data_IF_388919423418
#
_entry.id   IF_388919423418
#
_cell.length_a   1.000
_cell.length_b   1.000
_cell.length_c   1.000
_cell.angle_alpha   90.00
_cell.angle_beta   90.00
_cell.angle_gamma   90.00
#
_symmetry.space_group_name_H-M   'P 1'
#
loop_
_entity.id
_entity.type
_entity.pdbx_description
1 polymer ?
#
# COMPACT_ATOMS: atom_id res chain seq x y z
N UNK A 1 -10.99 2.66 -29.52
CA UNK A 1 -12.50 3.41 -29.32
C UNK A 1 -13.23 2.09 -29.28
N UNK A 2 -13.43 1.30 -30.08
CA UNK A 2 -14.59 0.55 -30.01
C UNK A 2 -14.56 -0.35 -28.73
N UNK A 3 -13.21 -0.69 -28.23
CA UNK A 3 -13.21 -1.36 -26.75
C UNK A 3 -13.76 -0.56 -25.50
N UNK A 4 -13.61 0.96 -25.97
CA UNK A 4 -14.13 2.33 -24.75
C UNK A 4 -15.70 2.09 -24.96
N UNK A 5 -16.35 1.95 -25.98
CA UNK A 5 -17.53 1.95 -26.66
C UNK A 5 -18.48 0.76 -26.09
N UNK A 6 -17.82 -0.93 -26.30
CA UNK A 6 -18.48 -1.83 -25.37
C UNK A 6 -18.44 -1.95 -24.48
N UNK A 7 -17.68 -0.99 -23.30
CA UNK A 7 -17.25 -0.73 -22.02
C UNK A 7 -17.79 0.04 -21.27
N UNK A 8 -19.12 0.81 -22.45
CA UNK A 8 -19.92 1.76 -21.96
C UNK A 8 -19.04 3.44 -21.37
N UNK A 9 -18.17 2.92 -21.95
CA UNK A 9 -17.11 4.38 -21.31
C UNK A 9 -17.94 5.84 -22.77
N UNK A 10 -18.52 7.27 -22.01
CA UNK A 10 -19.27 8.22 -22.35
C UNK A 10 -18.09 9.46 -22.76
N UNK A 11 -17.32 9.43 -21.31
CA UNK A 11 -16.66 10.76 -21.20
C UNK A 11 -15.64 10.12 -20.88
N UNK A 12 -14.25 10.96 -20.74
CA UNK A 12 -12.92 10.57 -20.52
C UNK A 12 -13.07 11.74 -18.70
N UNK A 13 -12.61 11.16 -17.31
CA UNK A 13 -12.24 11.32 -16.26
C UNK A 13 -11.71 12.62 -16.31
N UNK A 14 -11.40 13.23 -15.61
CA UNK A 14 -10.61 14.83 -15.48
C UNK A 14 -9.05 13.90 -15.35
N UNK A 15 -8.34 13.24 -14.73
CA UNK A 15 -6.97 12.17 -14.93
C UNK A 15 -7.18 12.14 -16.30
N UNK A 16 -7.86 11.60 -16.60
CA UNK A 16 -7.72 10.67 -18.37
C UNK A 16 -7.59 11.88 -19.43
N UNK A 17 -8.68 12.95 -19.36
CA UNK A 17 -8.59 14.29 -19.67
C UNK A 17 -7.15 14.49 -20.52
N UNK A 18 -6.32 14.93 -18.97
CA UNK A 18 -5.19 15.49 -18.57
C UNK A 18 -4.21 14.58 -19.51
N UNK A 19 -4.20 13.41 -18.78
CA UNK A 19 -3.02 12.47 -19.13
C UNK A 19 -2.83 11.68 -20.45
N UNK A 20 -3.46 11.48 -21.04
CA UNK A 20 -4.20 10.53 -22.31
C UNK A 20 -3.28 11.22 -23.16
N UNK A 21 -3.51 12.57 -23.37
CA UNK A 21 -2.53 13.23 -24.83
C UNK A 21 -1.02 13.51 -24.73
N UNK A 22 -0.70 13.44 -23.45
CA UNK A 22 1.03 13.87 -22.80
C UNK A 22 1.58 12.29 -22.73
N UNK A 23 0.52 11.67 -22.57
CA UNK A 23 1.05 10.11 -22.34
C UNK A 23 1.39 9.60 -24.16
N UNK A 24 0.43 9.33 -25.08
CA UNK A 24 1.08 9.78 -26.50
C UNK A 24 1.89 10.37 -27.06
N UNK A 25 1.62 11.57 -26.33
CA UNK A 25 3.58 12.68 -26.98
C UNK A 25 4.72 11.65 -26.51
N UNK A 26 4.89 10.58 -25.65
CA UNK A 26 6.01 10.33 -25.36
C UNK A 26 6.33 10.90 -24.22
N UNK A 27 5.62 11.88 -23.17
CA UNK A 27 6.80 12.66 -22.08
C UNK A 27 5.98 11.46 -20.82
N UNK A 28 7.09 12.01 -20.36
CA UNK A 28 6.90 11.40 -18.57
C UNK A 28 5.65 12.01 -18.19
N UNK A 29 4.71 11.60 -16.27
CA UNK A 29 4.01 12.38 -16.13
C UNK A 29 3.69 12.01 -14.83
N UNK A 30 3.84 12.96 -13.93
CA UNK A 30 3.73 12.69 -12.25
C UNK A 30 2.34 12.75 -12.30
N UNK A 31 1.51 11.84 -12.22
CA UNK A 31 -0.17 12.00 -11.51
C UNK A 31 -0.48 12.21 -10.31
N UNK A 32 -0.69 13.04 -9.60
CA UNK A 32 -1.70 13.10 -8.42
C UNK A 32 -3.08 13.46 -8.75
N UNK A 33 -3.41 11.73 -7.96
CA UNK A 33 -4.94 11.14 -8.12
C UNK A 33 -5.26 10.27 -7.56
N UNK A 34 -6.74 10.44 -6.87
CA UNK A 34 -7.04 9.31 -5.83
C UNK A 34 -7.48 8.03 -6.61
N UNK A 35 -7.25 6.95 -6.06
CA UNK A 35 -8.10 5.55 -6.55
C UNK A 35 -9.60 5.91 -6.93
N UNK A 36 -9.76 4.99 -7.90
CA UNK A 36 -11.46 5.40 -7.90
C UNK A 36 -11.19 6.40 -9.20
N UNK A 37 -10.43 7.36 -9.16
CA UNK A 37 -10.59 8.84 -10.38
C UNK A 37 -9.84 7.76 -11.77
N UNK A 38 -9.84 6.79 -12.52
CA UNK A 38 -9.29 6.46 -13.59
C UNK A 38 -8.62 6.60 -14.18
N UNK A 39 -7.44 6.46 -13.15
CA UNK A 39 -6.37 6.56 -13.45
C UNK A 39 -5.44 5.22 -13.89
N UNK A 40 -5.98 4.00 -14.00
CA UNK A 40 -5.72 2.86 -14.73
C UNK A 40 -6.42 2.84 -16.21
N UNK A 41 -6.94 3.41 -16.60
CA UNK A 41 -7.60 4.03 -18.04
C UNK A 41 -6.45 4.99 -18.41
N UNK A 42 -5.88 6.43 -17.98
CA UNK A 42 -5.27 7.25 -18.20
C UNK A 42 -3.82 6.56 -18.23
N UNK A 43 -3.14 6.07 -18.25
CA UNK A 43 -2.30 4.84 -18.87
C UNK A 43 -2.44 3.61 -19.56
N UNK A 44 -3.13 3.13 -19.27
CA UNK A 44 -3.30 1.39 -20.51
C UNK A 44 -3.53 1.69 -21.66
N UNK A 45 -5.09 3.01 -21.65
CA UNK A 45 -5.67 3.08 -22.83
C UNK A 45 -4.14 3.58 -23.97
N UNK A 46 -3.77 4.77 -23.81
CA UNK A 46 -2.32 5.54 -24.14
C UNK A 46 -1.39 4.11 -24.47
N UNK A 47 -0.92 3.28 -23.38
CA UNK A 47 0.14 2.22 -23.86
C UNK A 47 -0.52 1.12 -24.90
N UNK A 48 -1.45 0.73 -24.88
CA UNK A 48 -1.91 -0.13 -25.44
C UNK A 48 -2.20 0.73 -26.88
N UNK A 49 -2.14 1.56 -27.05
CA UNK A 49 -1.90 2.28 -28.89
C UNK A 49 -0.32 2.39 -28.92
N UNK A 50 0.07 2.83 -28.33
CA UNK A 50 1.90 3.10 -28.45
C UNK A 50 2.70 2.09 -28.82
N UNK A 51 2.05 0.32 -28.06
CA UNK A 51 2.36 -0.72 -28.35
C UNK A 51 1.99 -1.73 -29.23
N UNK A 52 0.65 -0.72 -29.91
CA UNK A 52 -0.01 -1.36 -30.72
C UNK A 52 0.62 -2.19 -32.36
N UNK A 53 1.98 -1.11 -32.57
CA UNK A 53 2.75 -1.58 -33.56
C UNK A 53 4.18 -2.01 -32.67
N UNK A 54 4.05 -3.51 -33.43
CA UNK A 54 5.55 -3.85 -33.24
C UNK A 54 5.08 -5.25 -32.40
N UNK A 55 6.19 -6.14 -31.83
CA UNK A 55 6.01 -6.86 -30.98
C UNK A 55 7.40 -7.65 -29.86
N UNK A 56 7.23 -8.03 -29.20
CA UNK A 56 7.98 -8.60 -27.98
C UNK A 56 8.95 -9.36 -28.56
N UNK A 57 9.91 -9.43 -27.77
CA UNK A 57 11.29 -10.87 -28.52
C UNK A 57 10.80 -11.43 -27.05
N UNK A 58 11.05 -12.88 -26.98
CA UNK A 58 11.44 -13.48 -25.81
C UNK A 58 12.23 -13.12 -25.07
N UNK A 59 11.60 -13.38 -23.54
CA UNK A 59 12.01 -12.60 -22.38
C UNK A 59 12.34 -11.00 -22.09
N UNK A 60 12.15 -10.08 -23.45
CA UNK A 60 12.66 -9.18 -23.56
C UNK A 60 11.30 -8.13 -23.66
N UNK A 61 10.24 -7.48 -22.39
CA UNK A 61 9.21 -7.44 -22.70
C UNK A 61 9.44 -5.64 -23.33
N UNK A 62 8.03 -5.13 -23.36
CA UNK A 62 8.57 -3.78 -24.32
C UNK A 62 7.93 -2.74 -23.07
N UNK A 63 7.36 -2.88 -22.05
CA UNK A 63 6.94 -2.34 -20.69
C UNK A 63 6.89 -2.94 -20.12
N UNK A 64 6.52 -2.15 -18.49
CA UNK A 64 6.42 -2.72 -17.13
C UNK A 64 5.52 -1.53 -16.39
N UNK A 65 4.13 -2.58 -15.58
CA UNK A 65 3.33 -2.03 -14.62
C UNK A 65 3.64 -2.57 -13.52
N UNK A 66 3.83 -1.71 -12.36
CA UNK A 66 4.70 -1.93 -11.06
C UNK A 66 3.24 -1.56 -10.07
N UNK A 67 2.65 -2.78 -9.16
CA UNK A 67 1.58 -2.36 -8.64
C UNK A 67 2.09 -2.80 -6.84
N UNK A 68 1.76 -1.96 -6.27
CA UNK A 68 1.88 -2.76 -4.97
C UNK A 68 0.98 -4.29 -4.47
N UNK A 69 0.36 -4.33 -4.78
CA UNK A 69 -0.66 -5.56 -4.42
C UNK A 69 -0.53 -6.32 -5.73
N UNK A 70 -1.35 -7.76 -5.34
CA UNK A 70 -1.20 -8.25 -6.28
C UNK A 70 -2.79 -8.49 -6.90
N UNK A 71 -4.15 -8.19 -5.85
CA UNK A 71 -5.06 -7.66 -6.42
C UNK A 71 -5.01 -6.76 -7.58
N UNK A 72 -4.53 -5.30 -7.23
CA UNK A 72 -4.47 -4.61 -8.21
C UNK A 72 -3.42 -4.40 -9.37
N UNK A 73 -2.60 -5.42 -9.29
CA UNK A 73 -2.01 -6.24 -10.74
C UNK A 73 -2.55 -7.22 -11.40
N UNK A 74 -3.87 -7.85 -10.66
CA UNK A 74 -5.02 -8.48 -11.63
C UNK A 74 -6.00 -7.59 -11.99
N UNK A 75 -6.20 -6.63 -11.43
CA UNK A 75 -6.85 -5.63 -12.24
C UNK A 75 -6.75 -4.80 -13.15
N UNK A 76 -5.55 -4.58 -12.89
CA UNK A 76 -5.10 -3.92 -14.26
C UNK A 76 -4.89 -4.66 -15.43
N UNK A 77 -4.49 -6.20 -15.22
CA UNK A 77 -4.77 -6.99 -16.08
C UNK A 77 -6.01 -7.12 -16.55
N UNK A 78 -6.99 -7.40 -15.72
CA UNK A 78 -8.03 -7.64 -16.31
C UNK A 78 -8.84 -6.07 -17.33
N UNK A 79 -8.50 -5.07 -16.59
CA UNK A 79 -8.75 -3.51 -17.76
C UNK A 79 -7.92 -3.81 -18.68
N UNK A 80 -6.48 -4.39 -18.83
CA UNK A 80 -5.66 -4.34 -20.35
C UNK A 80 -6.74 -5.12 -21.38
N UNK A 81 -7.12 -6.25 -20.66
CA UNK A 81 -7.61 -7.24 -21.24
C UNK A 81 -8.89 -6.60 -22.14
N UNK A 82 -9.74 -5.94 -21.75
CA UNK A 82 -10.60 -5.10 -21.47
C UNK A 82 -10.56 -4.19 -22.81
N UNK A 83 -10.02 -3.26 -22.42
CA UNK A 83 -9.32 -1.96 -23.30
C UNK A 83 -8.67 -2.55 -24.43
N UNK A 84 -7.52 -3.93 -24.20
CA UNK A 84 -7.17 -4.35 -25.21
C UNK A 84 -7.78 -5.21 -26.79
N UNK A 85 -8.91 -5.55 -26.07
CA UNK A 85 -9.63 -6.85 -26.81
C UNK A 85 -9.84 -6.51 -28.52
N UNK A 86 -9.26 -5.58 -29.24
CA UNK A 86 -9.35 -5.53 -30.24
C UNK A 86 -7.78 -5.43 -30.85
N UNK A 87 -7.02 -5.47 -29.91
CA UNK A 87 -5.03 -5.51 -30.53
C UNK A 87 -4.58 -7.05 -30.47
N UNK A 88 -3.60 -7.11 -30.81
CA UNK A 88 -3.13 -8.35 -30.50
C UNK A 88 -1.66 -8.45 -29.39
N UNK A 89 -1.96 -7.30 -28.42
CA UNK A 89 -0.80 -7.43 -27.76
C UNK A 89 -1.05 -8.48 -26.42
N UNK A 90 0.03 -9.11 -26.14
CA UNK A 90 0.08 -9.81 -25.10
C UNK A 90 0.57 -9.12 -23.64
N UNK A 91 -0.18 -9.80 -22.40
CA UNK A 91 0.52 -9.75 -21.36
C UNK A 91 1.16 -10.80 -20.58
N UNK A 92 1.66 -10.68 -18.97
CA UNK A 92 2.10 -11.74 -18.42
C UNK A 92 1.46 -10.79 -17.17
N UNK A 93 0.92 -11.15 -15.81
CA UNK A 93 0.94 -10.95 -14.91
C UNK A 93 1.77 -12.05 -14.09
N UNK A 94 2.98 -11.37 -13.04
CA UNK A 94 4.13 -11.29 -12.28
C UNK A 94 3.59 -11.37 -10.89
N UNK A 95 2.95 -12.18 -10.11
CA UNK A 95 2.24 -11.94 -8.70
C UNK A 95 2.75 -13.28 -7.61
N UNK A 96 2.65 -12.98 -6.37
CA UNK A 96 3.17 -13.58 -5.64
C UNK A 96 2.16 -15.35 -5.53
N UNK A 97 2.49 -15.93 -4.38
CA UNK A 97 1.57 -16.80 -4.45
C UNK A 97 0.71 -17.96 -5.57
N UNK A 98 1.26 -17.73 -7.00
CA UNK A 98 0.81 -18.20 -8.45
C UNK A 98 2.60 -19.32 -8.52
N UNK A 99 2.08 -20.34 -9.16
CA UNK A 99 3.39 -20.89 -10.08
C UNK A 99 4.13 -20.34 -10.41
N UNK A 100 5.51 -20.37 -10.13
CA UNK A 100 6.55 -19.64 -11.22
C UNK A 100 6.91 -20.18 -12.66
N UNK A 101 6.46 -21.82 -12.59
CA UNK A 101 6.04 -22.60 -13.97
C UNK A 101 5.41 -21.88 -15.41
N UNK A 102 4.08 -21.07 -14.76
CA UNK A 102 3.16 -21.13 -15.54
C UNK A 102 3.32 -19.53 -15.98
N UNK A 103 4.03 -18.77 -14.76
CA UNK A 103 4.31 -17.10 -14.93
C UNK A 103 5.60 -17.36 -16.36
N UNK A 104 6.98 -18.46 -15.96
CA UNK A 104 8.08 -18.35 -16.56
C UNK A 104 7.43 -19.03 -18.66
N UNK A 105 6.56 -19.65 -18.64
CA UNK A 105 5.77 -20.12 -19.74
C UNK A 105 5.71 -19.03 -20.57
N UNK A 106 5.32 -18.29 -19.91
CA UNK A 106 4.57 -16.87 -20.57
C UNK A 106 5.69 -15.84 -21.26
N UNK A 107 6.89 -15.58 -19.88
CA UNK A 107 7.71 -14.91 -20.66
C UNK A 107 8.43 -15.22 -21.60
N UNK A 108 9.10 -17.05 -21.63
CA UNK A 108 9.22 -17.43 -22.98
C UNK A 108 8.91 -16.83 -24.03
N UNK A 109 7.85 -17.36 -24.15
CA UNK A 109 7.17 -16.66 -25.04
C UNK A 109 7.11 -15.57 -25.69
N UNK A 110 7.69 -14.10 -24.67
CA UNK A 110 7.62 -12.98 -25.30
C UNK A 110 6.36 -11.96 -24.73
N UNK A 111 6.07 -11.42 -24.33
CA UNK A 111 5.14 -10.49 -23.60
C UNK A 111 5.32 -9.00 -23.93
N UNK A 112 4.69 -8.12 -24.52
CA UNK A 112 4.68 -6.82 -24.60
C UNK A 112 4.46 -6.04 -23.17
N UNK A 113 3.81 -6.99 -22.40
CA UNK A 113 3.74 -5.97 -21.13
C UNK A 113 3.75 -7.22 -20.21
N UNK A 114 4.83 -6.16 -19.18
CA UNK A 114 4.87 -7.19 -17.56
C UNK A 114 3.63 -5.78 -16.79
N UNK A 115 2.91 -6.95 -15.91
CA UNK A 115 1.98 -6.37 -14.98
C UNK A 115 2.52 -7.20 -13.72
N UNK A 116 3.12 -6.44 -12.50
CA UNK A 116 3.94 -6.95 -11.52
C UNK A 116 4.09 -6.55 -10.16
N UNK A 117 3.97 -7.39 -9.00
CA UNK A 117 4.34 -6.87 -7.95
C UNK A 117 6.17 -6.90 -7.80
N UNK A 118 6.72 -5.80 -7.02
CA UNK A 118 7.74 -5.58 -7.32
C UNK A 118 9.00 -6.53 -6.84
N UNK A 119 8.26 -7.44 -5.93
CA UNK A 119 9.58 -8.76 -5.32
C UNK A 119 9.42 -9.42 -6.38
N UNK A 120 7.63 -9.98 -6.79
CA UNK A 120 8.16 -11.05 -7.97
C UNK A 120 8.65 -10.91 -8.92
N UNK A 121 8.58 -9.48 -9.57
CA UNK A 121 9.19 -9.06 -10.54
C UNK A 121 10.78 -9.38 -10.48
N UNK A 122 11.44 -8.75 -9.07
CA UNK A 122 12.74 -8.77 -9.21
C UNK A 122 13.69 -10.20 -8.66
N UNK A 123 12.61 -11.47 -8.41
CA UNK A 123 12.44 -12.95 -8.04
C UNK A 123 12.79 -13.45 -9.58
N UNK A 124 12.21 -13.11 -10.73
CA UNK A 124 12.12 -13.84 -11.92
C UNK A 124 13.34 -12.89 -12.81
N UNK A 125 13.54 -11.54 -12.55
CA UNK A 125 14.93 -11.24 -12.93
C UNK A 125 16.18 -11.80 -12.29
N UNK A 126 16.37 -11.82 -10.79
CA UNK A 126 17.50 -12.04 -10.51
C UNK A 126 17.60 -13.72 -10.54
N UNK A 127 16.73 -14.69 -11.43
CA UNK A 127 16.88 -16.05 -11.76
C UNK A 127 17.05 -16.17 -13.21
N UNK A 128 17.50 -14.80 -13.87
CA UNK A 128 17.78 -14.44 -15.31
C UNK A 128 16.70 -14.80 -16.02
N UNK A 129 15.28 -14.87 -16.17
CA UNK A 129 14.20 -15.13 -16.68
C UNK A 129 13.84 -13.75 -17.62
N UNK A 130 13.74 -12.77 -17.34
CA UNK A 130 13.67 -11.38 -17.71
C UNK A 130 14.48 -10.92 -18.17
N UNK A 131 15.13 -9.98 -19.22
CA UNK A 131 15.90 -9.11 -19.65
C UNK A 131 14.87 -7.59 -19.64
N UNK A 132 15.00 -6.23 -19.11
CA UNK A 132 14.39 -5.72 -18.84
C UNK A 132 15.09 -3.83 -20.07
N UNK A 133 16.26 -4.63 -20.93
CA UNK A 133 16.90 -3.78 -21.97
C UNK A 133 16.14 -3.05 -23.01
N UNK A 134 14.66 -3.98 -23.11
CA UNK A 134 13.85 -3.28 -24.07
C UNK A 134 12.38 -2.65 -23.79
N UNK A 135 12.35 -2.29 -22.89
CA UNK A 135 11.67 -1.34 -21.70
C UNK A 135 11.71 -0.08 -22.41
N UNK A 136 10.37 0.67 -22.96
CA UNK A 136 10.22 1.88 -23.31
C UNK A 136 9.17 2.44 -22.57
N UNK A 137 8.21 1.92 -21.68
CA UNK A 137 7.45 2.12 -20.96
C UNK A 137 7.43 1.52 -19.69
N UNK A 138 7.74 2.40 -18.55
CA UNK A 138 7.68 2.16 -17.14
C UNK A 138 6.46 2.79 -16.33
N UNK A 139 5.40 1.47 -15.82
CA UNK A 139 4.27 2.93 -14.68
C UNK A 139 4.77 2.17 -13.47
N UNK A 140 4.60 3.58 -12.52
CA UNK A 140 4.43 2.80 -11.02
C UNK A 140 3.32 3.37 -10.55
N UNK A 141 2.33 2.55 -10.82
CA UNK A 141 1.39 2.95 -9.99
C UNK A 141 1.08 2.93 -7.86
N UNK A 142 0.30 3.58 -7.79
CA UNK A 142 -0.42 3.99 -6.35
C UNK A 142 1.36 4.11 -5.59
N UNK A 143 2.40 4.53 -5.54
CA UNK A 143 3.64 4.52 -5.26
C UNK A 143 3.65 4.71 -3.58
N UNK A 144 2.82 5.61 -3.51
CA UNK A 144 2.62 6.15 -2.01
C UNK A 144 2.37 4.82 -0.85
N UNK A 145 1.59 3.71 -1.98
CA UNK A 145 1.57 2.27 -1.35
C UNK A 145 2.70 1.60 -1.09
N UNK A 146 2.92 1.85 -2.04
CA UNK A 146 4.71 1.00 -2.29
C UNK A 146 5.39 1.59 -1.70
N UNK A 147 5.00 2.52 -0.97
CA UNK A 147 6.07 3.53 0.24
C UNK A 147 5.59 2.60 1.46
N UNK A 148 4.86 2.67 1.98
CA UNK A 148 4.30 2.13 3.06
C UNK A 148 4.51 0.95 2.81
N UNK A 149 4.50 -0.30 2.26
CA UNK A 149 4.93 -1.22 2.16
C UNK A 149 6.28 -1.64 1.95
N UNK A 150 7.06 -0.84 2.22
CA UNK A 150 8.46 -0.87 2.12
C UNK A 150 9.28 -1.42 0.94
N UNK A 151 8.10 -1.23 -0.37
CA UNK A 151 8.99 -1.75 -1.40
C UNK A 151 9.82 -0.56 -2.56
N UNK A 152 9.87 0.56 -1.88
CA UNK A 152 10.42 1.74 -3.01
C UNK A 152 12.37 1.50 -3.42
N UNK A 153 12.62 0.14 -2.27
CA UNK A 153 14.09 -0.30 -2.16
C UNK A 153 14.02 -1.06 -3.85
N UNK A 154 12.88 -1.55 -3.47
CA UNK A 154 12.62 -3.02 -4.80
C UNK A 154 12.41 -2.25 -6.20
N UNK A 155 11.49 -1.24 -6.04
CA UNK A 155 11.12 -0.22 -7.12
C UNK A 155 12.21 0.38 -7.89
N UNK A 156 13.17 1.02 -7.22
CA UNK A 156 14.38 1.64 -7.46
C UNK A 156 15.84 0.62 -8.03
N UNK A 157 15.44 -0.72 -7.70
CA UNK A 157 16.63 -1.45 -8.35
C UNK A 157 15.84 -1.80 -9.75
N UNK A 158 14.49 -2.43 -9.61
CA UNK A 158 13.78 -2.75 -10.79
C UNK A 158 13.82 -1.44 -12.02
N UNK A 159 13.76 -0.20 -11.78
CA UNK A 159 13.87 1.01 -12.92
C UNK A 159 15.14 1.34 -13.14
N UNK A 160 16.55 1.00 -12.39
CA UNK A 160 17.74 1.37 -12.25
C UNK A 160 18.70 -0.17 -13.09
N UNK A 161 17.55 -1.05 -13.40
CA UNK A 161 17.63 -2.62 -14.58
C UNK A 161 17.46 -1.83 -16.11
N UNK A 162 17.03 -0.85 -15.95
CA UNK A 162 16.22 -0.65 -16.93
C UNK A 162 16.56 0.56 -18.23
N UNK A 163 16.25 0.99 -19.37
CA UNK A 163 17.16 1.84 -20.24
C UNK A 163 16.57 3.47 -19.66
N UNK A 164 17.81 4.39 -19.90
CA UNK A 164 17.32 5.69 -19.21
C UNK A 164 16.88 6.03 -19.87
N UNK A 165 16.74 5.90 -21.30
CA UNK A 165 15.56 6.32 -22.08
C UNK A 165 14.15 5.63 -22.59
N UNK A 166 13.49 6.01 -21.82
CA UNK A 166 12.26 5.37 -21.49
C UNK A 166 10.90 6.14 -21.35
N UNK A 167 10.04 6.14 -21.34
CA UNK A 167 8.66 7.24 -21.27
C UNK A 167 8.48 6.64 -19.55
N UNK A 168 8.51 7.31 -18.21
CA UNK A 168 8.33 6.72 -17.51
C UNK A 168 6.81 8.11 -16.66
N UNK A 169 5.79 7.09 -16.11
CA UNK A 169 4.65 7.40 -15.31
C UNK A 169 4.36 6.83 -14.21
N UNK A 170 4.56 7.78 -13.23
CA UNK A 170 4.58 7.78 -11.78
C UNK A 170 2.68 7.96 -11.45
N UNK A 171 2.06 7.27 -10.97
CA UNK A 171 0.78 7.78 -10.24
C UNK A 171 1.33 7.43 -8.79
N UNK A 172 0.36 8.62 -7.59
CA UNK A 172 0.31 8.37 -6.30
C UNK A 172 -0.90 9.38 -5.87
N UNK A 173 -1.48 8.85 -4.63
CA UNK A 173 -2.53 9.81 -4.15
C UNK A 173 -2.23 10.80 -3.56
N UNK A 174 -0.81 10.83 -2.61
CA UNK A 174 -0.24 11.86 -1.97
C UNK A 174 1.81 11.72 -2.34
N UNK A 175 2.28 12.77 -1.40
CA UNK A 175 3.34 13.54 -2.72
C UNK A 175 4.28 13.74 -1.37
N UNK A 176 4.38 12.63 -0.39
CA UNK A 176 5.48 13.01 1.07
C UNK A 176 6.71 12.84 0.09
N UNK A 177 7.69 13.11 0.89
CA UNK A 177 8.96 13.34 0.06
C UNK A 177 9.82 12.32 -0.47
N UNK A 178 9.59 11.25 0.32
CA UNK A 178 10.58 10.15 -0.82
C UNK A 178 9.68 9.75 -2.16
N UNK A 179 8.54 10.20 -2.34
CA UNK A 179 7.73 9.99 -3.65
C UNK A 179 8.37 10.98 -4.43
N UNK A 180 8.09 11.94 -3.93
CA UNK A 180 8.98 13.25 -4.83
C UNK A 180 10.61 12.48 -4.68
N UNK A 181 11.11 12.40 -4.13
CA UNK A 181 12.77 12.24 -4.38
C UNK A 181 12.70 10.76 -5.31
N UNK A 182 11.54 9.72 -5.43
CA UNK A 182 11.25 8.87 -6.45
C UNK A 182 10.58 9.66 -7.56
N UNK A 183 10.10 10.31 -7.61
CA UNK A 183 9.47 10.79 -8.88
C UNK A 183 11.18 12.09 -9.49
N UNK A 184 11.58 12.55 -8.57
CA UNK A 184 12.83 13.41 -9.33
C UNK A 184 13.97 12.42 -9.82
N UNK A 185 14.49 10.93 -9.24
CA UNK A 185 15.13 10.24 -9.91
C UNK A 185 14.60 9.25 -10.90
N UNK A 186 13.85 9.52 -11.25
CA UNK A 186 13.27 8.42 -12.50
C UNK A 186 12.24 9.28 -13.54
N UNK A 187 11.75 10.30 -13.26
CA UNK A 187 11.43 11.07 -14.26
C UNK A 187 12.28 12.23 -14.95
N UNK A 188 11.58 12.22 -16.57
CA UNK A 188 12.67 13.25 -17.14
C UNK A 188 11.75 14.40 -17.51
N UNK A 189 11.82 15.83 -17.14
CA UNK A 189 10.91 16.68 -17.52
C UNK A 189 9.69 16.75 -16.96
N UNK A 190 8.68 15.53 -15.76
CA UNK A 190 7.46 15.52 -16.23
C UNK A 190 6.48 16.54 -16.03
N UNK A 191 5.56 16.22 -16.91
CA UNK A 191 4.31 17.05 -17.11
C UNK A 191 3.46 16.50 -15.39
N UNK A 192 3.80 17.50 -14.34
CA UNK A 192 2.72 17.50 -13.30
C UNK A 192 1.23 17.46 -13.23
N UNK A 193 0.41 16.04 -12.99
CA UNK A 193 -1.22 16.54 -13.24
C UNK A 193 -1.73 16.51 -12.03
N UNK A 194 -2.10 17.35 -11.80
CA UNK A 194 -3.09 16.90 -10.07
C UNK A 194 -4.35 17.21 -10.00
N UNK A 195 -5.13 16.56 -10.00
CA UNK A 195 -6.44 16.08 -9.99
C UNK A 195 -7.29 16.70 -8.48
N UNK A 196 -7.86 17.89 -8.57
CA UNK A 196 -8.41 18.10 -7.17
C UNK A 196 -8.59 16.93 -6.88
N UNK A 197 -8.85 17.39 -5.14
CA UNK A 197 -9.65 16.07 -4.30
C UNK A 197 -10.92 16.05 -4.26
N UNK A 198 -11.98 15.05 -5.35
CA UNK A 198 -13.44 15.24 -4.92
C UNK A 198 -13.63 15.79 -3.68
N UNK A 199 -13.97 16.51 -3.74
CA UNK A 199 -14.34 17.56 -2.45
C UNK A 199 -14.91 16.37 -1.65
N UNK A 200 -14.59 16.43 -0.36
CA UNK A 200 -14.16 15.13 0.68
C UNK A 200 -15.21 14.04 0.63
N UNK A 201 -14.07 13.23 0.75
CA UNK A 201 -15.00 11.88 0.75
C UNK A 201 -15.52 11.76 1.99
N UNK A 202 -15.25 12.41 2.97
CA UNK A 202 -15.40 12.71 4.17
C UNK A 202 -16.90 13.55 4.58
N UNK A 203 -17.58 14.19 3.14
CA UNK A 203 -18.48 14.97 3.68
C UNK A 203 -19.82 14.27 2.93
N UNK A 204 -19.57 12.88 2.22
CA UNK A 204 -20.65 11.82 1.39
C UNK A 204 -20.97 10.69 2.79
N UNK A 205 -19.87 10.93 3.56
CA UNK A 205 -19.97 9.43 4.47
C UNK A 205 -20.28 9.90 5.76
N UNK A 206 -21.38 9.41 6.62
CA UNK A 206 -21.51 9.64 7.48
C UNK A 206 -20.59 8.67 8.62
N UNK A 207 -20.23 9.69 9.60
CA UNK A 207 -18.65 9.01 10.49
C UNK A 207 -19.34 8.86 11.74
N UNK A 208 -18.56 7.79 12.66
CA UNK A 208 -19.05 7.66 13.85
C UNK A 208 -18.02 6.98 14.75
N UNK A 209 -17.80 7.17 15.77
CA UNK A 209 -16.85 6.47 16.33
C UNK A 209 -17.88 6.07 17.81
N UNK A 210 -17.64 5.05 18.25
CA UNK A 210 -18.64 3.96 18.65
C UNK A 210 -17.38 3.71 20.13
N UNK A 211 -17.49 4.39 21.24
CA UNK A 211 -17.08 3.68 22.63
C UNK A 211 -17.05 2.52 22.74
N UNK A 212 -16.10 1.31 23.53
CA UNK A 212 -15.62 0.15 23.99
C UNK A 212 -14.77 -0.49 24.29
N UNK A 213 -15.05 -1.38 24.84
CA UNK A 213 -13.79 -1.84 26.02
C UNK A 213 -13.30 -3.28 24.85
N UNK A 214 -12.07 -4.08 24.85
CA UNK A 214 -11.51 -4.72 24.03
C UNK A 214 -12.26 -6.24 24.50
N UNK A 215 -13.11 -6.28 25.70
CA UNK A 215 -14.15 -7.45 26.12
C UNK A 215 -15.00 -7.01 25.36
N UNK A 216 -15.76 -6.10 24.85
CA UNK A 216 -17.09 -5.94 24.53
C UNK A 216 -17.12 -5.66 23.34
N UNK A 217 -16.19 -5.44 22.31
CA UNK A 217 -16.00 -4.84 20.87
C UNK A 217 -16.82 -6.03 20.39
N UNK A 218 -16.61 -7.24 20.21
CA UNK A 218 -17.43 -8.14 19.59
C UNK A 218 -18.71 -8.00 20.01
N UNK A 219 -19.82 -7.87 21.01
CA UNK A 219 -21.10 -7.74 21.28
C UNK A 219 -21.15 -6.40 20.61
N UNK A 220 -20.55 -5.51 20.47
CA UNK A 220 -20.99 -3.95 19.87
C UNK A 220 -20.77 -3.74 18.75
N UNK A 221 -20.31 -4.67 18.44
CA UNK A 221 -20.09 -5.12 16.83
C UNK A 221 -21.35 -5.32 16.30
N UNK A 222 -21.92 -6.54 17.06
CA UNK A 222 -23.44 -7.58 16.74
C UNK A 222 -24.56 -6.61 16.84
N UNK A 223 -24.46 -5.63 17.87
CA UNK A 223 -25.51 -4.86 18.62
C UNK A 223 -25.37 -3.62 17.00
N UNK A 224 -24.30 -3.27 16.75
CA UNK A 224 -24.10 -2.17 15.45
C UNK A 224 -24.71 -2.75 14.29
N UNK A 225 -24.26 -4.17 13.98
CA UNK A 225 -24.68 -4.63 12.73
C UNK A 225 -26.66 -4.72 12.40
N UNK A 226 -26.97 -5.16 14.02
CA UNK A 226 -28.52 -4.84 13.82
C UNK A 226 -28.89 -4.10 13.92
N UNK A 227 -28.70 -2.90 14.62
CA UNK A 227 -29.19 -1.76 14.67
C UNK A 227 -29.23 -1.19 13.39
N UNK A 228 -28.01 -0.97 12.63
CA UNK A 228 -28.56 -0.87 11.39
C UNK A 228 -28.94 -1.53 10.20
N UNK A 229 -29.31 -3.00 10.47
CA UNK A 229 -29.22 -3.64 9.59
C UNK A 229 -28.24 -3.99 8.49
N UNK A 230 -27.33 -3.99 9.41
CA UNK A 230 -26.18 -4.30 8.04
C UNK A 230 -26.01 -5.54 7.42
N UNK A 231 -26.37 -5.84 6.10
CA UNK A 231 -26.19 -6.79 5.16
C UNK A 231 -25.30 -6.93 4.59
N UNK A 232 -24.73 -5.62 3.95
CA UNK A 232 -23.38 -5.56 3.45
C UNK A 232 -22.05 -4.83 4.11
N UNK A 233 -20.83 -5.18 4.16
CA UNK A 233 -20.08 -4.37 5.21
C UNK A 233 -18.82 -5.00 4.82
N UNK A 234 -17.79 -3.71 5.04
CA UNK A 234 -15.96 -4.45 5.01
C UNK A 234 -15.65 -3.82 6.30
N UNK A 235 -15.03 -4.97 7.07
CA UNK A 235 -14.48 -4.90 8.69
C UNK A 235 -13.29 -4.95 8.74
N UNK A 236 -12.74 -3.84 8.96
CA UNK A 236 -11.02 -3.86 8.92
C UNK A 236 -10.69 -3.99 10.35
N UNK A 237 -9.72 -5.07 10.58
CA UNK A 237 -8.93 -5.65 11.72
C UNK A 237 -7.66 -5.06 11.49
N UNK A 238 -6.92 -5.06 12.75
CA UNK A 238 -5.35 -4.42 12.43
C UNK A 238 -4.51 -5.47 12.44
N UNK A 239 -5.10 -7.22 12.87
CA UNK A 239 -3.54 -8.02 12.97
C UNK A 239 -4.67 -9.02 12.13
N UNK A 240 -4.03 -10.04 11.56
CA UNK A 240 -4.70 -11.13 10.38
C UNK A 240 -5.07 -12.06 11.23
N UNK A 241 -4.59 -12.29 12.77
CA UNK A 241 -5.05 -13.30 13.45
C UNK A 241 -6.61 -12.79 13.89
N UNK A 242 -6.92 -11.37 14.22
CA UNK A 242 -7.90 -10.76 14.39
C UNK A 242 -9.03 -10.94 13.74
N UNK A 243 -8.64 -10.66 12.35
CA UNK A 243 -9.64 -11.13 11.17
C UNK A 243 -10.27 -12.70 11.34
N UNK A 244 -9.30 -13.34 11.36
CA UNK A 244 -10.51 -15.10 11.13
C UNK A 244 -11.12 -15.25 12.27
N UNK A 245 -10.61 -14.74 13.67
CA UNK A 245 -11.23 -14.95 14.90
C UNK A 245 -12.72 -14.43 14.60
N UNK A 246 -12.73 -12.27 14.33
CA UNK A 246 -13.59 -12.27 13.91
C UNK A 246 -14.82 -12.76 12.83
N UNK A 247 -14.13 -13.30 11.77
CA UNK A 247 -14.68 -13.95 10.97
C UNK A 247 -15.47 -15.02 11.11
N UNK A 248 -14.76 -16.05 12.13
CA UNK A 248 -15.38 -17.30 12.75
C UNK A 248 -16.59 -16.87 13.62
N UNK A 249 -16.29 -16.04 14.27
CA UNK A 249 -18.11 -15.34 15.35
C UNK A 249 -18.50 -15.03 14.90
N UNK A 250 -18.55 -14.13 13.92
CA UNK A 250 -19.37 -13.87 12.78
C UNK A 250 -20.63 -15.32 12.41
N UNK A 251 -19.82 -15.68 11.63
CA UNK A 251 -19.78 -16.94 11.04
C UNK A 251 -21.03 -17.61 12.11
N UNK A 252 -20.63 -18.17 13.18
CA UNK A 252 -21.18 -18.84 14.04
C UNK A 252 -22.57 -18.14 14.55
N UNK A 253 -22.86 -16.61 14.77
CA UNK A 253 -23.61 -16.15 15.29
C UNK A 253 -24.59 -15.95 14.11
N UNK A 254 -24.45 -16.63 12.79
CA UNK A 254 -25.06 -16.64 11.49
C UNK A 254 -24.62 -15.78 10.74
N UNK A 255 -24.34 -14.99 10.32
CA UNK A 255 -24.02 -14.19 9.87
C UNK A 255 -23.05 -14.75 8.24
N UNK A 256 -23.04 -14.34 6.97
CA UNK A 256 -22.37 -14.81 6.04
C UNK A 256 -21.43 -13.94 5.86
N UNK A 257 -20.50 -14.29 6.43
CA UNK A 257 -18.92 -13.36 6.89
C UNK A 257 -17.83 -14.52 5.81
N UNK A 258 -17.25 -13.67 5.31
CA UNK A 258 -15.78 -13.82 4.63
C UNK A 258 -14.38 -13.34 4.98
N UNK A 259 -13.40 -13.90 4.99
CA UNK A 259 -11.96 -13.08 5.64
C UNK A 259 -11.20 -13.23 4.49
N UNK A 260 -10.26 -11.89 4.57
CA UNK A 260 -9.15 -11.47 4.26
C UNK A 260 -7.66 -11.52 4.42
N UNK A 261 -6.65 -11.79 4.52
CA UNK A 261 -5.56 -11.45 4.90
C UNK A 261 -4.50 -12.32 4.34
N UNK A 262 -3.25 -11.57 4.65
CA UNK A 262 -2.50 -11.76 3.54
C UNK A 262 -1.45 -13.30 3.69
N UNK A 263 -2.10 -14.34 4.55
CA UNK A 263 -1.73 -15.72 4.75
C UNK A 263 -2.43 -16.22 4.68
N UNK A 264 -3.84 -16.18 3.82
CA UNK A 264 -4.70 -16.97 3.05
C UNK A 264 -4.34 -17.19 1.29
N UNK A 265 -4.16 -18.44 1.25
CA UNK A 265 -3.89 -18.88 -0.19
C UNK A 265 -4.55 -18.39 -1.66
N UNK A 266 -3.79 -17.27 -2.52
CA UNK A 266 -4.31 -16.64 -3.60
C UNK A 266 -5.89 -17.10 -4.12
N UNK A 267 -5.55 -17.92 -4.69
CA UNK A 267 -7.09 -19.15 -5.25
C UNK A 267 -8.22 -18.31 -4.21
N UNK A 268 -8.11 -19.10 -2.76
CA UNK A 268 -9.55 -19.05 -2.03
C UNK A 268 -9.36 -17.16 -1.69
N UNK A 269 -8.52 -16.31 -1.79
CA UNK A 269 -8.50 -14.94 -1.56
C UNK A 269 -9.69 -14.47 -2.88
N UNK A 270 -9.12 -14.84 -3.91
CA UNK A 270 -10.00 -14.38 -5.52
C UNK A 270 -11.25 -15.09 -5.22
N UNK A 271 -11.59 -16.20 -4.96
CA UNK A 271 -12.88 -16.82 -4.63
C UNK A 271 -13.95 -16.00 -3.61
N UNK A 272 -13.04 -15.75 -2.34
CA UNK A 272 -13.78 -14.96 -1.74
C UNK A 272 -14.16 -13.53 -1.95
N UNK A 273 -13.45 -12.98 -2.52
CA UNK A 273 -13.36 -11.89 -3.33
C UNK A 273 -14.29 -11.52 -4.30
N UNK A 274 -14.88 -12.41 -5.48
CA UNK A 274 -16.33 -12.81 -6.22
C UNK A 274 -17.13 -13.48 -5.71
N UNK A 275 -17.16 -14.09 -4.45
CA UNK A 275 -18.20 -14.11 -3.81
C UNK A 275 -18.63 -12.87 -3.00
N UNK A 276 -18.06 -11.80 -2.71
CA UNK A 276 -18.31 -10.62 -1.78
C UNK A 276 -19.12 -9.91 -2.93
N UNK A 277 -18.23 -9.64 -4.05
CA UNK A 277 -19.23 -8.91 -5.03
C UNK A 277 -20.18 -9.23 -5.58
N UNK A 278 -20.44 -10.59 -5.89
CA UNK A 278 -21.39 -10.93 -6.40
C UNK A 278 -22.81 -11.30 -5.07
N UNK A 279 -22.51 -11.27 -4.16
CA UNK A 279 -23.40 -10.83 -2.62
C UNK A 279 -23.39 -11.74 -2.59
N UNK A 280 -23.13 -12.94 -2.32
CA UNK A 280 -23.04 -14.71 -1.79
C UNK A 280 -22.60 -14.38 -0.20
N UNK A 281 -21.49 -13.36 -0.22
CA UNK A 281 -21.28 -13.05 1.36
C UNK A 281 -21.25 -10.89 1.16
N UNK A 282 -21.93 -11.20 2.64
CA UNK A 282 -22.30 -9.93 3.04
C UNK A 282 -21.41 -9.10 3.81
N UNK A 283 -20.85 -9.73 4.95
CA UNK A 283 -19.60 -9.18 5.38
C UNK A 283 -17.97 -9.63 5.05
N UNK A 284 -17.31 -9.06 4.41
CA UNK A 284 -15.62 -9.30 4.41
C UNK A 284 -15.35 -8.79 5.98
N UNK A 285 -14.38 -9.45 6.34
CA UNK A 285 -13.32 -9.14 7.32
C UNK A 285 -11.93 -9.10 6.74
N UNK A 286 -11.14 -8.29 6.77
CA UNK A 286 -9.91 -8.14 6.08
C UNK A 286 -9.06 -6.92 6.87
N UNK A 287 -7.53 -7.38 6.67
CA UNK A 287 -6.55 -6.38 7.31
C UNK A 287 -6.46 -5.19 6.29
N UNK A 288 -5.94 -4.43 6.45
CA UNK A 288 -5.60 -3.08 5.68
C UNK A 288 -4.90 -3.76 4.85
N UNK A 289 -4.02 -4.49 4.64
CA UNK A 289 -2.94 -5.00 3.47
C UNK A 289 -3.39 -5.49 2.26
N UNK A 290 -4.34 -6.29 2.89
CA UNK A 290 -5.17 -7.50 1.97
C UNK A 290 -6.90 -6.70 1.37
N UNK A 291 -6.75 -5.58 1.76
CA UNK A 291 -8.42 -4.64 1.43
C UNK A 291 -7.55 -3.39 0.71
N UNK A 292 -6.09 -3.29 0.75
CA UNK A 292 -5.74 -2.31 -0.07
C UNK A 292 -5.52 -3.07 -1.36
N UNK A 293 -6.03 -2.19 -2.48
CA UNK A 293 -6.09 -2.62 -3.63
C UNK A 293 -7.57 -3.54 -4.11
N UNK A 294 -8.20 -3.74 -3.49
CA UNK A 294 -9.58 -4.06 -3.91
C UNK A 294 -10.03 -3.17 -4.27
N UNK A 295 -10.94 -3.15 -5.63
CA UNK A 295 -12.24 -3.27 -6.43
C UNK A 295 -13.53 -3.42 -6.02
N UNK A 296 -13.14 -2.77 -4.72
CA UNK A 296 -14.54 -2.69 -3.81
C UNK A 296 -14.98 -1.71 -4.15
N UNK A 297 -15.87 -1.01 -4.01
CA UNK A 297 -16.44 0.54 -4.19
C UNK A 297 -17.91 0.73 -4.11
N UNK A 298 -18.29 1.77 -3.50
CA UNK A 298 -20.35 1.74 -2.72
C UNK A 298 -20.46 0.94 -2.29
N UNK A 299 -19.93 0.27 -1.18
CA UNK A 299 -20.30 -0.54 -0.09
C UNK A 299 -21.49 0.45 0.91
N UNK A 300 -22.50 0.01 1.17
CA UNK A 300 -23.33 0.61 2.51
C UNK A 300 -22.58 1.31 3.25
N UNK A 301 -21.81 0.50 4.20
CA UNK A 301 -20.92 0.45 5.35
C UNK A 301 -19.86 -0.30 5.73
N UNK A 302 -18.43 0.73 6.71
CA UNK A 302 -17.57 0.26 6.41
C UNK A 302 -17.36 0.74 8.15
N UNK A 303 -16.99 -0.56 8.92
CA UNK A 303 -16.69 -0.80 10.12
C UNK A 303 -14.85 -1.10 10.48
N UNK A 304 -14.37 0.19 11.05
CA UNK A 304 -13.28 0.00 11.59
C UNK A 304 -13.44 -0.58 13.31
N UNK A 305 -13.15 -2.42 13.16
CA UNK A 305 -13.48 -2.75 14.32
C UNK A 305 -11.92 -2.30 15.33
N UNK A 306 -11.44 -1.93 14.44
CA UNK A 306 -9.86 -1.84 15.52
C UNK A 306 -9.55 -0.51 14.84
N UNK A 307 -9.28 0.82 15.25
CA UNK A 307 -8.81 2.20 14.90
C UNK A 307 -7.31 1.90 14.10
N UNK A 308 -7.34 2.58 12.85
CA UNK A 308 -6.46 2.62 12.06
C UNK A 308 -5.29 3.25 13.02
N UNK A 309 -4.04 2.45 12.72
CA UNK A 309 -2.79 3.41 13.62
C UNK A 309 -2.21 4.43 12.44
N UNK A 310 -2.45 4.22 11.56
CA UNK A 310 -2.18 5.70 10.47
C UNK A 310 -3.51 6.56 10.35
N UNK A 311 -3.55 7.91 10.39
CA UNK A 311 -4.67 8.74 9.78
C UNK A 311 -4.96 8.28 8.87
N UNK A 312 -3.70 8.20 7.40
CA UNK A 312 -4.10 8.38 5.97
C UNK A 312 -5.09 6.44 5.61
N UNK A 313 -4.77 5.81 6.40
CA UNK A 313 -5.57 4.00 6.57
C UNK A 313 -7.01 4.58 6.62
N UNK A 314 -7.40 5.73 7.96
CA UNK A 314 -8.61 5.28 8.25
C UNK A 314 -9.51 6.29 6.65
N UNK A 315 -8.56 7.45 6.01
CA UNK A 315 -9.43 8.03 5.09
C UNK A 315 -9.22 6.20 4.03
N UNK A 316 -8.63 6.06 3.49
CA UNK A 316 -8.67 4.76 2.68
C UNK A 316 -9.80 3.59 2.93
N UNK A 317 -9.78 3.75 4.64
CA UNK A 317 -10.80 2.62 4.62
C UNK A 317 -11.82 3.38 4.56
N UNK A 318 -12.46 4.03 5.11
CA UNK A 318 -14.09 5.13 4.48
C UNK A 318 -13.73 5.34 3.53
N UNK A 319 -12.95 5.86 2.30
CA UNK A 319 -13.37 5.70 1.24
C UNK A 319 -13.83 4.39 0.06
N UNK A 320 -14.30 3.21 1.21
CA UNK A 320 -14.58 2.22 0.29
C UNK A 320 -16.51 2.37 0.18
N UNK A 321 -16.69 3.48 0.67
CA UNK A 321 -18.50 3.88 0.88
C UNK A 321 -18.56 5.56 0.65
N UNK A 322 -19.84 5.78 0.29
CA UNK A 322 -19.93 7.46 -0.26
C UNK A 322 -18.76 7.82 -1.33
N UNK A 323 -19.12 6.35 -2.34
CA UNK A 323 -18.36 7.32 -3.59
C UNK A 323 -19.65 7.67 -4.70
N UNK A 324 -19.61 8.09 -5.72
CA UNK A 324 -20.70 8.63 -6.99
C UNK A 324 -21.35 8.98 -6.60
N UNK A 325 -21.63 10.01 -5.80
CA UNK A 325 -22.45 10.27 -4.72
C UNK A 325 -24.32 9.66 -4.45
N UNK A 326 -23.28 8.48 -3.85
CA UNK A 326 -24.21 7.55 -2.73
C UNK A 326 -23.96 8.04 -1.42
N UNK A 327 -24.95 8.01 -0.63
CA UNK A 327 -24.08 7.83 0.71
C UNK A 327 -23.74 7.02 1.29
N UNK A 328 -23.14 6.91 2.53
CA UNK A 328 -22.20 5.93 3.17
C UNK A 328 -22.15 5.44 4.33
N UNK A 329 -22.10 4.68 5.59
CA UNK A 329 -21.61 5.08 6.64
C UNK A 329 -20.74 4.17 7.17
N UNK A 330 -19.33 5.47 8.17
CA UNK A 330 -18.19 4.32 8.60
C UNK A 330 -18.58 4.43 10.09
N UNK A 331 -18.40 2.95 10.90
CA UNK A 331 -18.43 3.59 11.99
C UNK A 331 -16.98 2.54 12.82
N UNK A 332 -16.22 3.77 13.59
CA UNK A 332 -15.08 2.89 14.60
C UNK A 332 -14.89 2.45 15.63
N UNK A 333 -15.27 1.68 16.16
CA UNK A 333 -15.03 1.11 17.24
C UNK A 333 -14.11 1.78 17.91
N UNK A 334 -13.89 2.12 19.17
CA UNK A 334 -12.78 3.21 19.95
C UNK A 334 -12.85 2.84 21.36
N UNK A 335 -11.58 2.28 21.74
CA UNK A 335 -10.98 2.08 23.10
C UNK A 335 -10.36 2.93 23.86
N UNK A 336 -10.21 2.86 25.49
CA UNK A 336 -9.42 4.43 25.81
C UNK A 336 -7.63 4.59 25.07
N UNK A 337 -7.53 3.42 24.55
CA UNK A 337 -6.18 3.24 24.42
C UNK A 337 -6.00 4.09 22.94
N UNK A 338 -6.91 4.04 21.94
CA UNK A 338 -7.16 4.25 20.65
C UNK A 338 -7.40 6.17 20.49
N UNK A 339 -7.27 6.50 21.82
CA UNK A 339 -7.28 8.57 21.82
C UNK A 339 -6.20 9.05 20.76
N UNK A 340 -4.91 8.18 20.98
CA UNK A 340 -4.10 9.32 20.33
C UNK A 340 -4.22 9.07 18.58
N UNK A 341 -4.96 8.11 18.05
CA UNK A 341 -4.94 7.65 16.95
C UNK A 341 -6.28 8.72 16.21
N UNK A 342 -7.17 8.59 17.11
CA UNK A 342 -8.49 9.00 16.83
C UNK A 342 -8.93 10.91 16.63
N UNK A 343 -7.47 11.32 17.66
CA UNK A 343 -7.17 12.66 17.10
C UNK A 343 -6.47 12.92 15.95
N UNK A 344 -5.58 11.80 15.80
CA UNK A 344 -4.47 12.03 14.66
C UNK A 344 -5.59 12.36 13.36
N UNK A 345 -6.65 11.17 13.33
CA UNK A 345 -7.60 11.30 12.33
C UNK A 345 -8.43 12.52 12.21
N UNK A 346 -8.68 12.82 12.95
CA UNK A 346 -9.79 14.19 13.68
C UNK A 346 -9.10 15.37 12.60
N UNK A 347 -7.51 15.14 13.32
CA UNK A 347 -6.60 16.57 12.68
C UNK A 347 -6.79 16.38 11.56
N UNK A 348 -6.37 14.85 10.92
CA UNK A 348 -6.36 15.01 9.17
C UNK A 348 -7.48 14.78 8.39
N UNK A 349 -8.76 14.48 9.16
CA UNK A 349 -9.96 14.69 8.18
C UNK A 349 -10.33 16.08 8.39
N UNK A 350 -9.76 17.32 9.75
CA UNK A 350 -10.26 18.60 9.89
C UNK A 350 -11.29 18.54 9.92
N UNK A 351 -11.77 17.67 10.52
CA UNK A 351 -13.64 17.60 10.94
C UNK A 351 -13.24 16.50 12.57
N UNK A 352 -14.15 16.70 13.95
CA UNK A 352 -14.38 15.76 14.94
C UNK A 352 -15.47 14.73 14.69
N UNK A 353 -14.65 13.38 14.83
CA UNK A 353 -15.79 12.30 14.59
C UNK A 353 -16.76 12.11 15.57
N UNK A 354 -17.93 11.76 15.29
CA UNK A 354 -19.30 12.07 16.44
C UNK A 354 -19.19 10.92 17.09
N UNK A 355 -19.62 10.98 18.26
CA UNK A 355 -19.52 9.62 19.28
C UNK A 355 -21.05 9.21 19.52
N UNK A 356 -20.89 8.13 18.78
CA UNK A 356 -22.39 7.26 18.69
C UNK A 356 -22.25 6.51 20.08
N UNK A 357 -22.87 6.26 20.68
CA UNK A 357 -23.73 5.45 21.93
C UNK A 357 -24.32 4.50 21.53
N UNK A 358 -24.11 2.91 21.44
CA UNK A 358 -24.94 1.82 21.56
C UNK A 358 -24.93 1.59 22.93
N UNK A 359 -26.48 2.23 23.61
CA UNK A 359 -26.25 1.34 25.03
C UNK A 359 -26.91 0.09 24.94
N UNK A 360 -27.05 -0.43 25.91
CA UNK A 360 -27.40 -1.86 26.38
C UNK A 360 -28.72 -1.78 26.10
N UNK A 361 -29.84 -2.39 25.56
CA UNK A 361 -31.44 -1.96 26.10
C UNK A 361 -30.96 -2.53 27.83
N UNK A 362 -31.11 -1.60 28.32
CA UNK A 362 -31.62 -2.43 29.63
C UNK A 362 -32.64 -3.08 30.23
N UNK A 363 -32.63 -3.81 30.51
CA UNK A 363 -33.67 -5.14 31.14
C UNK A 363 -33.97 -3.93 31.99
N UNK A 364 -35.03 -3.99 32.44
CA UNK A 364 -36.13 -3.03 33.59
C UNK A 364 -35.71 -2.37 34.77
N UNK A 365 -35.40 -0.86 34.61
CA UNK A 365 -35.92 -0.21 35.53
C UNK A 365 -37.00 -0.46 35.98
N UNK A 366 -36.88 -1.35 37.17
CA UNK A 366 -37.51 -1.19 37.98
C UNK A 366 -37.74 0.62 38.94
N UNK A 367 -38.23 1.14 38.89
CA UNK A 367 -38.49 2.35 39.76
C UNK A 367 -38.63 2.13 41.36
N UNK A 368 -37.51 1.71 42.00
CA UNK A 368 -37.31 2.19 43.74
C UNK A 368 -37.35 3.59 43.68
N UNK A 369 -38.23 4.59 43.98
CA UNK A 369 -38.16 5.48 44.49
C UNK A 369 -37.57 5.13 45.96
N UNK A 370 -36.17 6.17 46.17
CA UNK A 370 -35.83 6.30 47.67
C UNK A 370 -35.86 7.64 47.66
N UNK A 371 -37.12 6.97 48.87
CA UNK A 371 -37.44 8.31 49.94
C UNK A 371 -35.94 8.86 50.70
N UNK A 372 -36.24 10.42 50.92
CA UNK A 372 -34.45 10.87 51.46
C UNK A 372 -34.55 10.12 53.17
N UNK A 373 -33.93 9.16 53.45
CA UNK A 373 -33.55 9.02 54.88
C UNK A 373 -32.78 10.34 55.92
N UNK A 374 -33.33 10.94 56.63
CA UNK A 374 -32.67 11.66 57.81
C UNK A 374 -31.40 11.38 58.48
N UNK A 375 -30.41 12.46 58.08
CA UNK A 375 -29.07 12.44 59.54
C UNK A 375 -29.67 11.99 60.55
N UNK A 376 -28.94 11.15 61.44
CA UNK A 376 -28.89 11.12 63.08
C UNK A 376 -27.43 12.05 63.40
N UNK A 377 -27.68 12.68 64.27
CA UNK A 377 -26.70 13.61 64.84
C UNK A 377 -26.15 12.47 65.94
N UNK A 378 -24.22 13.57 65.79
CA UNK A 378 -23.04 12.55 66.59
C UNK A 378 -23.74 11.88 68.21
N UNK A 379 -22.94 10.88 68.70
CA UNK A 379 -22.86 10.98 69.76
C UNK A 379 -20.91 10.49 70.20
N UNK A 380 -20.51 10.99 71.13
CA UNK A 380 -19.05 11.35 71.52
C UNK A 380 -18.24 10.28 71.61
N UNK A 381 -17.37 10.30 71.99
CA UNK A 381 -15.80 9.49 72.29
C UNK A 381 -15.67 8.95 73.21
N UNK A 382 -15.20 7.76 73.53
CA UNK A 382 -14.62 7.26 74.37
C UNK A 382 -13.12 6.32 74.10
N UNK A 383 -12.17 6.98 74.27
CA UNK A 383 -10.63 6.58 74.71
C UNK A 383 -10.83 5.07 75.18
N UNK A 384 -9.99 4.49 74.47
CA UNK A 384 -8.94 3.12 75.29
C UNK A 384 -8.38 2.31 74.13
N UNK A 385 -6.89 2.98 74.36
CA UNK A 385 -5.52 1.92 74.71
C UNK A 385 -5.39 1.10 73.76
N UNK A 386 -4.40 1.14 73.09
CA UNK A 386 -2.53 0.57 72.69
C UNK A 386 -2.79 -1.30 73.05
N UNK A 387 -2.76 -1.83 71.94
CA UNK A 387 -1.86 -3.04 72.08
C UNK A 387 -0.86 -3.26 70.83
N UNK A 388 0.40 -3.09 70.76
CA UNK A 388 0.78 -4.14 69.40
C UNK A 388 1.43 -5.36 70.34
N UNK A 389 1.50 -6.37 70.20
CA UNK A 389 2.45 -6.83 69.11
C UNK A 389 2.32 -8.02 68.12
N UNK A 390 3.31 -8.26 66.85
CA UNK A 390 3.89 -9.41 66.91
C UNK A 390 3.59 -9.94 65.62
N UNK A 391 5.54 -9.28 64.89
CA UNK A 391 6.13 -9.84 64.03
C UNK A 391 6.10 -11.45 63.80
N UNK A 392 5.69 -11.78 62.88
CA UNK A 392 6.34 -13.25 62.12
C UNK A 392 6.70 -12.98 60.63
N UNK A 393 8.13 -13.27 60.20
CA UNK A 393 8.68 -13.39 58.96
C UNK A 393 8.50 -13.93 58.15
N UNK A 394 8.03 -13.43 57.23
CA UNK A 394 8.03 -14.37 55.68
C UNK A 394 9.73 -14.43 55.40
N UNK A 395 9.75 -15.56 54.79
CA UNK A 395 11.42 -15.78 54.24
C UNK A 395 11.47 -15.26 52.97
N UNK A 396 12.60 -14.53 52.68
CA UNK A 396 13.05 -14.32 51.89
C UNK A 396 13.69 -15.24 50.85
N UNK A 397 13.09 -15.08 49.63
CA UNK A 397 13.75 -16.16 48.26
C UNK A 397 14.63 -14.73 47.36
N UNK A 398 16.14 -14.71 47.80
CA UNK A 398 17.19 -13.81 47.08
C UNK A 398 17.59 -14.98 46.27
N UNK A 399 17.60 -14.60 45.32
CA UNK A 399 18.30 -15.43 43.90
C UNK A 399 20.31 -15.28 44.16
N UNK A 400 20.74 -15.98 44.00
CA UNK A 400 22.11 -16.14 44.47
C UNK A 400 22.82 -15.11 43.51
N UNK A 401 23.63 -14.52 43.58
CA UNK A 401 24.55 -13.93 42.95
C UNK A 401 26.15 -14.32 43.50
N UNK A 402 26.25 -15.16 42.05
CA UNK A 402 27.84 -15.66 42.15
C UNK A 402 28.68 -14.69 41.74
N UNK A 403 29.45 -14.23 42.61
CA UNK A 403 30.07 -12.95 41.76
C UNK A 403 31.54 -13.68 41.45
N UNK A 404 32.13 -13.61 39.96
CA UNK A 404 33.40 -13.34 39.62
C UNK A 404 33.56 -11.98 39.53
N UNK A 405 34.87 -12.04 40.25
CA UNK A 405 35.63 -10.85 40.11
C UNK A 405 36.46 -10.32 38.87
N UNK A 406 36.44 -9.62 37.85
CA UNK A 406 37.55 -9.34 37.56
C UNK A 406 37.39 -8.09 36.45
N UNK A 407 37.77 -6.39 37.19
CA UNK A 407 37.61 -5.20 36.59
C UNK A 407 38.37 -5.09 35.70
N UNK A 408 37.66 -4.87 34.85
CA UNK A 408 38.33 -3.28 33.96
C UNK A 408 37.10 -2.90 33.14
N UNK A 409 37.05 -1.35 33.26
CA UNK A 409 36.51 -0.44 33.11
C UNK A 409 36.40 -0.03 31.34
N UNK A 410 34.95 -0.32 30.76
CA UNK A 410 34.43 0.96 29.54
C UNK A 410 33.31 1.03 29.45
N UNK A 411 32.60 2.24 29.25
CA UNK A 411 31.68 1.99 28.91
C UNK A 411 30.70 1.39 27.79
N UNK A 412 30.04 0.40 28.02
CA UNK A 412 29.44 -0.68 27.11
C UNK A 412 28.20 0.32 26.51
N UNK A 413 28.23 0.32 25.06
CA UNK A 413 27.01 0.96 24.08
C UNK A 413 26.92 -0.46 23.27
N UNK A 414 25.23 -1.28 23.14
CA UNK A 414 25.06 -1.68 22.51
C UNK A 414 24.55 -3.69 22.79
N UNK A 415 24.97 -4.28 22.39
CA UNK A 415 24.38 -5.63 22.57
C UNK A 415 24.86 -6.41 23.32
N UNK A 416 25.02 -6.18 24.43
CA UNK A 416 25.76 -7.00 25.71
C UNK A 416 26.54 -8.78 25.53
N UNK A 417 26.06 -9.65 26.45
CA UNK A 417 26.74 -11.13 25.69
C UNK A 417 26.22 -11.63 24.29
N UNK A 418 25.26 -10.88 23.72
CA UNK A 418 25.22 -12.04 22.36
C UNK A 418 25.71 -11.14 20.86
N UNK A 419 26.99 -10.44 21.10
CA UNK A 419 27.50 -10.50 19.77
C UNK A 419 27.79 -11.47 19.15
N UNK A 420 27.51 -11.34 18.03
CA UNK A 420 28.11 -12.12 16.62
C UNK A 420 29.73 -12.47 16.45
N UNK A 421 29.92 -13.71 16.82
CA UNK A 421 32.07 -13.31 16.38
C UNK A 421 32.32 -12.87 15.41
N UNK A 422 31.90 -12.79 14.31
CA UNK A 422 32.12 -11.51 13.07
C UNK A 422 32.16 -10.42 13.47
N UNK A 423 31.16 -9.41 14.27
CA UNK A 423 31.21 -7.95 14.38
C UNK A 423 32.45 -7.82 15.44
N UNK A 424 32.94 -8.74 16.46
CA UNK A 424 34.11 -8.67 17.36
C UNK A 424 35.48 -8.37 16.40
N UNK A 425 35.49 -8.57 15.01
CA UNK A 425 37.15 -8.48 14.41
C UNK A 425 37.02 -7.11 14.38
N UNK A 426 37.64 -6.31 14.66
CA UNK A 426 38.42 -4.83 14.26
C UNK A 426 38.73 -5.01 12.60
N UNK A 427 38.34 -4.22 11.57
CA UNK A 427 38.84 -3.65 10.21
C UNK A 427 39.72 -2.78 10.56
N UNK A 428 40.37 -3.54 10.06
CA UNK A 428 42.18 -3.02 9.48
C UNK A 428 41.23 -1.70 8.54
N UNK A 429 41.65 -0.55 8.82
CA UNK A 429 41.53 0.37 7.33
C UNK A 429 42.79 0.45 7.11
N UNK A 430 43.05 0.32 5.71
CA UNK A 430 44.50 1.13 4.91
C UNK A 430 44.92 2.41 6.01
N UNK A 431 46.11 2.67 6.35
CA UNK A 431 46.67 3.74 6.57
C UNK A 431 46.81 4.42 5.25
N UNK A 432 46.36 5.69 5.46
CA UNK A 432 46.92 6.53 3.99
C UNK A 432 48.13 6.95 4.59
N UNK A 433 49.00 6.63 3.38
CA UNK A 433 50.58 7.41 3.48
C UNK A 433 50.52 8.72 2.44
N UNK A 434 50.55 9.73 3.82
CA UNK A 434 50.69 10.86 3.68
C UNK A 434 51.66 11.22 3.33
N UNK A 435 52.12 11.15 1.47
CA UNK A 435 53.44 11.70 1.24
C UNK A 435 52.88 13.11 -0.06
N UNK A 436 53.73 14.24 0.75
CA UNK A 436 53.63 15.29 -0.40
C UNK A 436 54.71 15.08 -1.31
N UNK A 437 54.26 15.23 -2.84
CA UNK A 437 55.31 15.81 -3.88
C UNK A 437 54.57 16.46 -4.63
N UNK A 438 54.72 17.94 -5.03
CA UNK A 438 54.85 18.83 -5.93
C UNK A 438 54.49 18.71 -6.98
N UNK A 439 54.42 19.64 -7.68
CA UNK A 439 53.98 20.28 -8.77
C UNK A 439 54.95 19.39 -10.11
N UNK A 440 53.56 18.93 -11.29
CA UNK A 440 54.14 18.89 -12.60
C UNK A 440 52.80 18.36 -13.98
N UNK A 441 52.98 19.03 -14.26
CA UNK A 441 51.09 19.55 -15.18
C UNK A 441 52.09 19.36 -16.42
N UNK A 442 51.95 18.46 -17.44
CA UNK A 442 52.13 18.61 -19.05
C UNK A 442 51.05 18.94 -19.78
N UNK A 443 51.47 19.89 -20.32
CA UNK A 443 50.21 20.30 -21.06
C UNK A 443 50.08 19.45 -22.62
N UNK A 444 49.09 19.04 -23.02
CA UNK A 444 48.69 18.26 -24.15
C UNK A 444 49.40 19.16 -25.32
N UNK A 445 49.81 18.91 -25.98
CA UNK A 445 50.56 19.15 -27.61
C UNK A 445 49.49 18.62 -28.82
N UNK A 446 48.87 19.63 -29.07
CA UNK A 446 48.31 19.54 -30.17
C UNK A 446 49.26 19.12 -31.89
N UNK A 447 48.76 18.13 -32.35
CA UNK A 447 49.55 17.91 -34.02
C UNK A 447 48.02 17.53 -34.88
N UNK A 448 47.78 19.07 -35.23
CA UNK A 448 47.45 19.33 -36.47
C UNK A 448 48.21 18.30 -37.68
N UNK A 449 47.13 17.49 -38.51
CA UNK A 449 47.83 16.85 -39.82
C UNK A 449 46.38 17.16 -40.48
N UNK A 450 46.82 18.58 -41.76
CA UNK A 450 45.83 18.18 -42.58
C UNK A 450 46.72 17.68 -43.69
N UNK A 451 45.63 16.94 -44.70
CA UNK A 451 45.64 16.34 -45.94
C UNK A 451 44.41 16.83 -47.00
N UNK A 452 43.76 17.93 -47.78
CA UNK A 452 42.95 18.10 -48.59
C UNK A 452 43.58 17.54 -49.58
N UNK A 453 43.11 17.31 -51.25
CA UNK A 453 41.70 16.26 -51.91
C UNK A 453 42.09 15.89 -53.25
N UNK A 454 41.36 14.62 -52.99
CA UNK A 454 41.52 14.54 -55.03
C UNK A 454 40.13 14.50 -55.43
N UNK A 455 40.16 14.75 -56.43
CA UNK A 455 39.20 14.83 -57.82
C UNK A 455 39.42 13.57 -58.17
N UNK A 456 38.12 12.99 -58.93
CA UNK A 456 38.31 12.43 -59.97
C UNK A 456 36.67 11.82 -60.13
N UNK A 457 35.66 11.95 -61.12
CA UNK A 457 35.83 12.44 -62.19
C UNK A 457 34.65 11.00 -62.80
N UNK A 458 33.21 12.38 -63.25
CA UNK A 458 31.91 11.52 -63.90
C UNK A 458 32.05 10.48 -65.13
N UNK A 459 31.62 9.65 -65.33
CA UNK A 459 31.20 8.90 -66.13
C UNK A 459 29.18 8.89 -66.43
N UNK A 460 28.72 10.00 -67.15
CA UNK A 460 27.50 9.86 -67.47
C UNK A 460 27.34 8.38 -68.47
N UNK A 461 26.60 7.54 -68.55
CA UNK A 461 25.79 6.82 -70.16
C UNK A 461 23.97 6.25 -69.67
N UNK A 462 23.56 7.42 -70.42
CA UNK A 462 21.84 7.49 -70.77
C UNK A 462 22.05 5.77 -71.66
N UNK A 463 20.54 5.80 -71.88
CA UNK A 463 19.82 4.80 -72.44
C UNK A 463 18.70 3.54 -71.97
N UNK A 464 17.86 3.64 -71.36
CA UNK A 464 16.46 3.64 -72.69
C UNK A 464 15.55 2.58 -72.48
N UNK A 465 14.31 2.60 -72.23
CA UNK A 465 13.30 1.90 -72.84
C UNK A 465 13.55 0.15 -72.76
N UNK A 466 12.06 -0.65 -72.08
CA UNK A 466 10.74 -0.83 -72.55
C UNK A 466 9.91 -1.24 -70.88
#
# INVERSE_FOLDING_TARGET
LRALSDAGYQHPTPIQNQAIPIVLMGRDILGIAQTGTGKTASFTLPMIEILASGRAKARMPRSVILEPTRELAAQVAENFDKYGKYHRLTKALLIGGVSYNEQEKLIDRGVDVLIATPGRLLDHIERGKILLHDIKILVIDEADRMLDMGFIPDVEKIAGLMPKLRQTLLFSATMPPEIRRLANAFLMHPKEIQVARPATTAATVTQGAVPTTPKSKRNILHKLIEKYNITQALIFCNRKRDVTELCRSLQKSGYNAGALHGDIPQHLRTETLEKFKGGEIGILVCSDVAARGLDIADLPFVINYDAPIHADDYVHRIGRTGRAGREGCAFTLITKEDDRYIKAIEKRIGQPIPIINIEPESADESTEEVQPKQEPAPRPSSQRQTSKPSSRPYPDLQPKYIADDNEENGPVFGLGAHMPAFLAKPVLLPKDDDTEETDDIPKPTVKRKRASPAKKRVKETSESSS
#
